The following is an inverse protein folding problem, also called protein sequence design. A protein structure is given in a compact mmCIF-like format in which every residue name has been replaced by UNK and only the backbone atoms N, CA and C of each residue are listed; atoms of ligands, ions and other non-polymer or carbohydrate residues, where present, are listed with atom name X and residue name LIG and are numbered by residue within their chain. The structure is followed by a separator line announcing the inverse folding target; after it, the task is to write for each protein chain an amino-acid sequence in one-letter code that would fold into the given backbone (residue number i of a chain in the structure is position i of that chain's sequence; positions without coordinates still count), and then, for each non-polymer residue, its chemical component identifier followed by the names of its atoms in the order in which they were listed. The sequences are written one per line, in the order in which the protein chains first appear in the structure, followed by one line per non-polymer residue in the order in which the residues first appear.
data_IF_551814870297
#
_entry.id   IF_551814870297
#
_cell.length_a   1.000
_cell.length_b   1.000
_cell.length_c   1.000
_cell.angle_alpha   90.00
_cell.angle_beta   90.00
_cell.angle_gamma   90.00
#
_symmetry.space_group_name_H-M   'P 1'
#
loop_
_entity.id
_entity.type
_entity.pdbx_description
1 polymer ?
#
# COMPACT_ATOMS: atom_id res chain seq x y z
N UNK A 1 20.21 9.03 16.33
CA UNK A 1 19.25 9.11 16.86
C UNK A 1 19.17 8.04 17.62
N UNK A 2 20.48 7.94 18.48
CA UNK A 2 20.38 6.55 19.01
C UNK A 2 19.54 6.22 20.17
N UNK A 3 18.67 7.10 20.95
CA UNK A 3 17.71 7.13 22.28
C UNK A 3 16.32 6.34 21.41
N UNK A 4 15.95 7.13 20.18
CA UNK A 4 14.76 6.21 19.73
C UNK A 4 15.14 4.49 19.04
N UNK A 5 16.50 4.31 18.99
CA UNK A 5 16.68 3.10 18.44
C UNK A 5 16.53 1.85 20.34
N UNK A 6 17.46 2.54 21.26
CA UNK A 6 17.56 2.71 22.44
C UNK A 6 16.46 2.14 22.98
N UNK A 7 15.42 3.09 22.60
CA UNK A 7 13.66 2.91 23.00
C UNK A 7 12.64 1.88 22.42
N UNK A 8 13.46 1.76 20.67
CA UNK A 8 12.56 0.43 20.42
C UNK A 8 13.46 -0.71 20.73
N UNK A 9 14.75 -0.98 21.08
CA UNK A 9 15.20 -2.13 21.55
C UNK A 9 14.46 -2.17 22.98
N UNK A 10 14.09 -1.45 24.27
CA UNK A 10 14.02 -1.85 25.30
C UNK A 10 12.31 -1.96 24.81
N UNK A 11 11.50 -1.68 24.27
CA UNK A 11 9.83 -2.00 23.65
C UNK A 11 10.30 -3.98 23.68
N UNK A 12 11.33 -4.00 22.58
CA UNK A 12 10.92 -5.22 21.88
C UNK A 12 11.48 -6.64 23.20
N UNK A 13 12.30 -5.50 23.99
CA UNK A 13 13.23 -6.66 24.47
C UNK A 13 11.73 -6.96 25.94
N UNK A 14 10.81 -5.66 26.32
CA UNK A 14 9.78 -5.67 27.33
C UNK A 14 8.68 -6.64 26.31
N UNK A 15 8.59 -7.14 24.89
CA UNK A 15 7.59 -7.35 24.24
C UNK A 15 6.54 -6.73 23.97
N UNK A 16 6.49 -4.78 24.35
CA UNK A 16 5.56 -4.32 23.45
C UNK A 16 5.60 -4.02 22.13
N UNK A 17 4.97 -5.13 21.68
CA UNK A 17 5.43 -5.28 19.89
C UNK A 17 4.43 -4.45 19.19
N UNK A 18 3.04 -3.96 20.08
CA UNK A 18 1.97 -2.89 19.44
C UNK A 18 2.45 -1.56 19.59
N UNK A 19 2.91 -1.11 20.45
CA UNK A 19 4.05 0.10 20.64
C UNK A 19 4.83 -0.01 19.24
N UNK A 20 6.04 -0.63 19.87
CA UNK A 20 7.12 -1.11 18.87
C UNK A 20 6.81 -0.60 17.16
N UNK A 21 5.67 -1.69 16.84
CA UNK A 21 5.05 -1.79 15.49
C UNK A 21 4.58 -0.16 14.94
N UNK A 22 3.82 0.44 16.16
CA UNK A 22 3.52 1.54 15.19
C UNK A 22 4.37 2.34 15.51
N UNK A 23 5.09 2.73 16.18
CA UNK A 23 6.56 3.67 16.15
C UNK A 23 7.67 3.23 15.18
N UNK A 24 7.74 2.23 14.65
CA UNK A 24 8.81 1.87 13.15
C UNK A 24 8.06 2.08 12.15
N UNK A 25 6.57 1.54 11.93
CA UNK A 25 5.92 2.02 11.11
C UNK A 25 5.89 3.63 10.84
N UNK A 26 5.00 4.48 11.88
CA UNK A 26 4.60 5.81 11.73
C UNK A 26 6.27 6.74 11.61
N UNK A 27 7.61 6.49 12.08
CA UNK A 27 8.30 7.24 12.90
C UNK A 27 9.61 6.85 11.53
N UNK A 28 9.44 6.00 11.24
CA UNK A 28 10.64 5.54 10.39
C UNK A 28 10.32 5.43 8.47
N UNK A 29 9.62 3.53 9.21
CA UNK A 29 8.99 3.08 7.75
C UNK A 29 8.30 3.79 7.03
N UNK A 30 6.91 4.24 7.13
CA UNK A 30 5.79 5.01 5.97
C UNK A 30 6.64 6.40 5.64
N UNK A 31 7.48 7.13 6.19
CA UNK A 31 8.39 8.22 5.95
C UNK A 31 9.29 8.09 4.59
N UNK A 32 10.07 6.99 4.56
CA UNK A 32 10.85 5.97 3.91
C UNK A 32 10.20 5.75 2.45
N UNK A 33 9.19 5.06 2.95
CA UNK A 33 8.06 4.40 1.81
C UNK A 33 7.61 5.58 0.89
N UNK A 34 6.83 6.23 1.83
CA UNK A 34 6.44 7.66 0.81
C UNK A 34 7.85 8.26 -0.21
N UNK A 35 8.72 8.61 0.74
CA UNK A 35 9.65 8.94 -0.16
C UNK A 35 10.46 7.94 -1.42
N UNK A 36 10.19 6.93 -0.90
CA UNK A 36 11.02 5.79 -2.39
C UNK A 36 9.70 5.92 -3.48
N UNK A 37 8.30 5.78 -3.05
CA UNK A 37 7.25 5.47 -3.98
C UNK A 37 7.02 6.45 -4.71
N UNK A 38 6.86 7.56 -4.13
CA UNK A 38 7.13 9.28 -5.22
C UNK A 38 8.30 9.09 -5.91
N UNK A 39 9.26 8.89 -6.02
CA UNK A 39 10.24 9.08 -6.46
C UNK A 39 10.35 7.97 -7.85
N UNK A 40 10.25 6.56 -7.11
CA UNK A 40 10.33 5.34 -8.48
C UNK A 40 8.58 5.41 -9.45
N UNK A 41 7.57 6.04 -9.06
CA UNK A 41 6.59 6.06 -9.38
C UNK A 41 6.22 7.35 -9.67
N UNK A 42 6.56 7.97 -10.40
CA UNK A 42 6.13 9.45 -11.01
C UNK A 42 4.45 9.74 -11.16
N UNK A 43 4.11 8.75 -12.13
CA UNK A 43 2.36 9.01 -12.30
C UNK A 43 2.22 8.03 -11.01
N UNK A 44 2.05 7.92 -9.77
CA UNK A 44 1.38 7.25 -9.13
C UNK A 44 -0.16 8.60 -8.57
N UNK A 45 0.24 9.83 -8.52
CA UNK A 45 -1.08 11.09 -8.81
C UNK A 45 -2.18 10.80 -9.71
N UNK A 46 -1.61 10.12 -10.86
CA UNK A 46 -2.62 9.73 -11.96
C UNK A 46 -3.30 8.40 -11.71
N UNK A 47 -2.48 7.55 -10.87
CA UNK A 47 -3.20 6.13 -11.01
C UNK A 47 -4.96 6.34 -10.79
N UNK A 48 -5.83 4.97 -11.23
CA UNK A 48 -7.08 4.82 -10.70
C UNK A 48 -6.62 4.09 -9.51
N UNK A 49 -7.63 4.98 -8.67
CA UNK A 49 -7.73 4.81 -7.16
C UNK A 49 -8.68 3.87 -6.89
N UNK A 50 -8.65 2.00 -6.64
CA UNK A 50 -9.56 1.43 -6.29
C UNK A 50 -9.28 1.21 -4.75
N UNK A 51 -10.64 1.10 -4.31
CA UNK A 51 -11.52 1.18 -3.37
C UNK A 51 -11.48 -0.40 -2.44
N UNK A 52 -11.07 -1.03 -1.56
CA UNK A 52 -11.16 -2.14 -0.93
C UNK A 52 -12.32 -2.11 0.33
N UNK A 53 -13.05 -2.23 0.72
CA UNK A 53 -14.03 -2.02 1.30
C UNK A 53 -13.85 -2.92 2.38
N UNK A 54 -13.32 -4.19 2.42
CA UNK A 54 -12.99 -5.17 2.97
C UNK A 54 -11.76 -5.79 3.11
N UNK A 55 -10.62 -5.94 4.07
CA UNK A 55 -9.44 -6.95 4.29
C UNK A 55 -10.86 -8.58 3.99
N UNK A 56 -11.22 -8.84 2.88
CA UNK A 56 -11.70 -10.12 3.01
C UNK A 56 -11.63 -10.43 1.52
N UNK A 57 -11.42 -11.94 0.96
CA UNK A 57 -11.28 -12.43 0.04
C UNK A 57 -12.38 -12.50 -1.02
N UNK A 58 -13.62 -11.84 -0.70
CA UNK A 58 -14.72 -12.13 -1.33
C UNK A 58 -14.51 -10.30 -1.64
N UNK A 59 -14.39 -9.48 -0.55
CA UNK A 59 -14.09 -7.84 -0.92
C UNK A 59 -12.97 -8.15 -2.43
N UNK A 60 -12.19 -8.68 -2.21
CA UNK A 60 -11.32 -8.18 -3.21
C UNK A 60 -11.51 -9.37 -4.23
N UNK A 61 -12.31 -10.36 -4.66
CA UNK A 61 -12.91 -11.19 -5.91
C UNK A 61 -14.08 -10.18 -6.85
N UNK A 62 -14.57 -9.53 -5.46
CA UNK A 62 -16.04 -8.38 -6.03
C UNK A 62 -14.71 -7.73 -6.68
N UNK A 63 -13.87 -6.69 -6.01
CA UNK A 63 -13.15 -5.60 -6.80
C UNK A 63 -12.22 -5.84 -7.75
N UNK A 64 -12.11 -7.19 -8.01
CA UNK A 64 -11.20 -7.81 -9.09
C UNK A 64 -12.01 -7.74 -10.47
N UNK A 65 -13.75 -8.05 -10.14
CA UNK A 65 -14.49 -8.78 -11.13
C UNK A 65 -14.64 -7.20 -12.16
N UNK A 66 -14.98 -6.55 -10.61
CA UNK A 66 -15.60 -4.62 -11.28
C UNK A 66 -14.31 -4.16 -12.27
N UNK A 67 -13.08 -4.33 -11.91
CA UNK A 67 -11.73 -3.71 -12.47
C UNK A 67 -11.72 -4.56 -13.91
N UNK A 68 -12.10 -5.84 -14.01
CA UNK A 68 -11.82 -6.63 -15.17
C UNK A 68 -13.23 -6.14 -15.85
N UNK A 69 -14.21 -6.12 -15.65
CA UNK A 69 -15.53 -5.57 -16.47
C UNK A 69 -15.54 -4.24 -17.01
N UNK A 70 -14.43 -3.22 -16.00
CA UNK A 70 -14.46 -1.64 -16.08
C UNK A 70 -13.29 -1.94 -17.47
N UNK A 71 -11.98 -2.79 -17.56
CA UNK A 71 -11.17 -2.59 -17.99
C UNK A 71 -11.58 -3.20 -19.77
N UNK A 72 -12.58 -4.00 -19.58
CA UNK A 72 -13.23 -4.37 -20.88
C UNK A 72 -14.05 -3.55 -21.46
N UNK A 73 -14.63 -2.42 -21.16
CA UNK A 73 -15.18 -0.89 -21.10
C UNK A 73 -14.39 0.05 -21.60
N UNK A 74 -13.16 0.04 -21.09
CA UNK A 74 -12.12 1.03 -21.27
C UNK A 74 -11.75 1.33 -22.94
N UNK A 75 -11.75 2.16 -23.66
CA UNK A 75 -11.22 2.06 -24.96
C UNK A 75 -9.77 2.02 -25.04
N UNK A 76 -8.91 1.51 -24.71
CA UNK A 76 -7.01 1.24 -24.61
C UNK A 76 -7.27 -0.25 -24.33
N UNK A 77 -8.10 -1.27 -23.34
CA UNK A 77 -8.24 -2.27 -23.74
C UNK A 77 -8.70 -2.78 -25.02
N UNK A 78 -9.74 -2.41 -25.74
CA UNK A 78 -10.11 -2.64 -27.19
C UNK A 78 -9.41 -2.56 -28.40
N UNK A 79 -8.00 -2.34 -27.83
CA UNK A 79 -7.55 -2.21 -29.34
C UNK A 79 -6.71 -2.94 -28.82
N UNK A 80 -6.00 -3.85 -28.28
CA UNK A 80 -5.47 -4.98 -27.92
C UNK A 80 -5.40 -6.24 -28.34
N UNK A 81 -7.28 -6.40 -28.13
CA UNK A 81 -7.93 -7.74 -28.83
C UNK A 81 -8.05 -7.99 -30.65
N UNK A 82 -8.01 -6.56 -31.10
CA UNK A 82 -8.19 -6.87 -32.53
C UNK A 82 -6.92 -7.24 -33.54
N UNK A 83 -5.82 -7.36 -32.88
CA UNK A 83 -4.55 -7.66 -33.49
C UNK A 83 -4.00 -9.24 -33.26
#
# INVERSE_FOLDING_TARGET
GNAVIDEWQALARAGHWERLTEDLLVRHYDPAYLRAITSHYPRLPQAVRLALPANTTAAMEHLAHAVIAGLAAHPAARAVRQN
#
